data_IF_144808613872
#
_entry.id   IF_144808613872
#
_cell.length_a   1.000
_cell.length_b   1.000
_cell.length_c   1.000
_cell.angle_alpha   90.00
_cell.angle_beta   90.00
_cell.angle_gamma   90.00
#
_symmetry.space_group_name_H-M   'P 1'
#
loop_
_entity.id
_entity.type
_entity.pdbx_description
1 polymer ?
#
# COMPACT_ATOMS: atom_id res chain seq x y z
N UNK A 1 2.99 1.29 15.94
CA UNK A 1 2.88 2.73 15.75
C UNK A 1 1.59 3.30 16.12
N UNK A 2 2.30 5.14 16.46
CA UNK A 2 1.49 6.34 16.74
C UNK A 2 0.28 6.42 16.11
N UNK A 3 -0.48 7.31 16.05
CA UNK A 3 -1.33 7.65 15.13
C UNK A 3 -1.19 8.23 14.00
N UNK A 4 0.14 8.99 14.09
CA UNK A 4 0.58 9.81 12.62
C UNK A 4 0.98 8.83 11.89
N UNK A 5 2.28 7.47 12.82
CA UNK A 5 2.17 6.36 11.57
C UNK A 5 1.14 5.57 10.80
N UNK A 6 0.22 5.48 11.23
CA UNK A 6 -1.13 4.59 10.96
C UNK A 6 -1.25 5.47 9.85
N UNK A 7 -1.62 6.83 10.00
CA UNK A 7 -2.25 7.55 9.03
C UNK A 7 -1.52 7.70 7.73
N UNK A 8 -0.18 7.87 7.68
CA UNK A 8 0.74 7.89 7.09
C UNK A 8 0.96 6.19 5.65
N UNK A 9 1.20 5.25 7.16
CA UNK A 9 0.48 3.80 6.64
C UNK A 9 -0.23 3.64 5.54
N UNK A 10 -1.29 4.07 5.65
CA UNK A 10 -2.53 4.02 5.19
C UNK A 10 -2.75 4.84 3.96
N UNK A 11 -2.45 6.14 3.85
CA UNK A 11 -2.18 7.07 2.93
C UNK A 11 -0.97 6.43 2.07
N UNK A 12 0.18 6.01 2.07
CA UNK A 12 0.66 5.15 1.15
C UNK A 12 -0.06 4.05 0.85
N UNK A 13 -0.23 3.13 1.39
CA UNK A 13 -1.07 1.87 1.07
C UNK A 13 -1.97 2.17 0.08
N UNK A 14 -3.49 3.27 0.29
CA UNK A 14 -4.14 3.23 -0.32
C UNK A 14 -3.90 3.92 -1.54
N UNK A 15 -2.90 4.66 -1.77
CA UNK A 15 -1.97 5.54 -3.33
C UNK A 15 -1.10 4.51 -4.05
N UNK A 16 -0.76 3.56 -3.13
CA UNK A 16 -0.18 2.24 -3.53
C UNK A 16 -1.37 1.24 -4.48
N UNK A 17 -2.09 1.22 -4.00
CA UNK A 17 -3.59 0.05 -4.37
C UNK A 17 -4.16 0.97 -5.43
N UNK A 18 -4.07 2.02 -5.36
CA UNK A 18 -4.74 3.01 -6.31
C UNK A 18 -4.19 3.14 -7.38
N UNK A 19 -2.83 3.52 -7.22
CA UNK A 19 -1.93 3.33 -8.70
C UNK A 19 -1.71 1.91 -9.45
N UNK A 20 -1.19 1.10 -8.01
CA UNK A 20 -1.21 -0.66 -8.75
C UNK A 20 -2.23 -0.88 -9.96
N UNK A 21 -3.37 -0.46 -9.15
CA UNK A 21 -4.60 -0.99 -9.87
C UNK A 21 -5.00 -0.42 -10.79
N UNK A 22 -4.93 0.82 -11.30
CA UNK A 22 -5.09 1.87 -12.30
C UNK A 22 -4.12 1.60 -13.39
N UNK A 23 -3.02 0.68 -13.40
CA UNK A 23 -1.60 0.43 -14.28
C UNK A 23 -1.74 -0.62 -14.64
N UNK A 24 -2.37 -1.84 -13.97
CA UNK A 24 -2.64 -2.75 -14.00
C UNK A 24 -3.75 -3.63 -14.35
N UNK A 25 -4.93 -2.51 -14.28
CA UNK A 25 -5.94 -2.19 -15.26
C UNK A 25 -5.74 -1.60 -16.88
N UNK A 26 -4.81 -0.94 -17.30
CA UNK A 26 -4.75 -0.69 -18.69
C UNK A 26 -4.16 -1.76 -19.67
N UNK A 27 -3.65 -2.44 -18.82
CA UNK A 27 -2.77 -3.64 -18.94
C UNK A 27 -4.03 -4.91 -19.59
N UNK A 28 -5.05 -5.00 -19.15
CA UNK A 28 -6.10 -5.79 -19.20
C UNK A 28 -5.99 -7.27 -18.00
N UNK A 29 -5.37 -6.65 -16.90
CA UNK A 29 -5.23 -7.90 -16.04
C UNK A 29 -6.36 -8.38 -15.31
N UNK A 30 -7.76 -7.35 -15.98
CA UNK A 30 -8.91 -7.39 -15.09
C UNK A 30 -9.67 -8.45 -16.12
N UNK A 31 -9.54 -8.75 -17.48
CA UNK A 31 -10.03 -8.86 -18.57
C UNK A 31 -10.63 -10.65 -18.25
N UNK A 32 -9.91 -11.24 -17.99
CA UNK A 32 -9.74 -13.20 -17.80
C UNK A 32 -9.25 -13.17 -16.06
N UNK A 33 -9.62 -12.29 -15.01
CA UNK A 33 -8.90 -12.92 -13.98
C UNK A 33 -9.80 -13.77 -13.20
N UNK A 34 -9.07 -15.05 -13.16
CA UNK A 34 -9.64 -16.22 -12.21
C UNK A 34 -9.58 -15.81 -10.65
N UNK A 35 -10.17 -16.67 -10.06
CA UNK A 35 -10.27 -16.65 -8.72
C UNK A 35 -8.66 -16.65 -8.27
N UNK A 36 -7.97 -17.58 -8.45
CA UNK A 36 -6.79 -17.78 -8.21
C UNK A 36 -5.88 -16.72 -8.26
N UNK A 37 -5.47 -15.92 -10.01
CA UNK A 37 -5.21 -14.95 -10.24
C UNK A 37 -5.85 -13.39 -9.22
N UNK A 38 -6.88 -13.34 -8.87
CA UNK A 38 -7.35 -12.70 -7.43
C UNK A 38 -6.80 -12.78 -6.04
N UNK A 39 -6.38 -13.92 -5.66
CA UNK A 39 -6.02 -14.19 -5.03
C UNK A 39 -4.70 -13.81 -4.78
N UNK A 40 -3.77 -14.15 -5.51
CA UNK A 40 -2.28 -13.73 -5.75
C UNK A 40 -1.92 -12.40 -5.79
N UNK A 41 -3.05 -11.25 -6.66
CA UNK A 41 -2.60 -9.93 -6.82
C UNK A 41 -3.35 -9.61 -4.86
N UNK A 42 -4.24 -10.16 -4.22
CA UNK A 42 -4.08 -9.76 -2.77
C UNK A 42 -2.86 -10.10 -2.20
N UNK A 43 -2.32 -11.00 -2.68
CA UNK A 43 -0.94 -11.54 -1.38
C UNK A 43 0.30 -10.53 -2.13
N UNK A 44 -0.06 -10.58 -3.18
CA UNK A 44 1.13 -9.43 -3.27
C UNK A 44 0.92 -7.90 -3.34
N UNK A 45 -0.38 -7.26 -3.01
CA UNK A 45 -0.78 -6.35 -2.24
C UNK A 45 -0.08 -6.22 -0.63
N UNK A 46 -0.77 -7.00 0.19
CA UNK A 46 -0.15 -7.69 1.37
C UNK A 46 0.98 -7.30 1.73
N UNK A 47 1.98 -7.86 0.65
CA UNK A 47 3.48 -7.90 0.44
C UNK A 47 3.73 -7.14 0.88
N UNK A 48 3.39 -6.19 0.03
CA UNK A 48 4.02 -4.67 -0.33
C UNK A 48 3.44 -3.55 0.68
N UNK A 49 2.39 -3.78 1.38
CA UNK A 49 1.57 -3.51 2.86
C UNK A 49 2.99 -3.81 3.64
N UNK A 50 3.41 -5.09 4.04
CA UNK A 50 4.35 -5.39 5.38
C UNK A 50 5.50 -4.49 4.87
N UNK A 51 6.37 -4.08 3.32
CA UNK A 51 6.85 -3.55 3.26
C UNK A 51 6.90 -2.18 3.67
N UNK A 52 5.84 -1.06 3.42
CA UNK A 52 4.89 0.12 3.50
C UNK A 52 5.20 0.41 5.26
N UNK A 53 4.74 -1.21 5.73
CA UNK A 53 4.93 -1.11 7.41
C UNK A 53 5.95 -0.75 8.43
N UNK A 54 7.05 -1.86 7.67
CA UNK A 54 8.21 -1.73 7.82
C UNK A 54 9.10 -0.18 7.92
N UNK A 55 8.77 0.38 6.60
CA UNK A 55 9.47 1.61 6.33
C UNK A 55 9.13 2.67 7.54
N UNK A 56 7.87 3.09 7.63
CA UNK A 56 7.13 3.87 8.74
C UNK A 56 7.50 3.39 9.75
N UNK A 57 7.55 1.99 10.55
CA UNK A 57 7.88 1.61 11.93
C UNK A 57 9.43 2.25 11.81
N UNK A 58 10.27 2.02 10.80
CA UNK A 58 11.85 2.29 10.96
C UNK A 58 12.21 3.77 10.71
N UNK A 59 11.04 4.71 10.97
CA UNK A 59 11.62 6.23 10.57
C UNK A 59 10.72 6.75 11.46
N UNK A 60 9.97 6.83 12.68
CA UNK A 60 9.27 7.56 13.57
C UNK A 60 9.11 9.33 13.32
N UNK A 61 10.68 8.66 14.08
CA UNK A 61 10.60 10.58 14.30
C UNK A 61 10.39 11.54 12.90
N UNK A 62 11.07 10.89 11.55
CA UNK A 62 11.03 12.10 10.80
C UNK A 62 9.08 12.15 10.02
N UNK A 63 8.23 10.69 10.31
CA UNK A 63 7.00 10.86 10.55
C UNK A 63 6.35 11.79 10.99
N UNK A 64 6.59 11.84 12.72
CA UNK A 64 5.90 12.57 13.44
C UNK A 64 6.11 14.05 13.15
N UNK A 65 7.46 14.55 12.65
CA UNK A 65 8.04 15.43 11.70
C UNK A 65 6.66 16.67 10.90
N UNK A 66 6.42 15.45 10.01
CA UNK A 66 5.29 15.68 9.18
C UNK A 66 3.98 16.52 9.37
N UNK A 67 3.82 16.01 10.50
CA UNK A 67 2.60 16.19 11.08
C UNK A 67 3.05 17.31 12.40
N UNK A 68 4.19 18.37 12.41
CA UNK A 68 4.74 19.67 13.07
C UNK A 68 4.27 20.58 12.30
N UNK A 69 3.76 21.45 12.74
CA UNK A 69 3.10 22.75 11.80
C UNK A 69 4.19 23.69 12.22
#
# INVERSE_FOLDING_TARGET
MSHNQKVVFWSIFIMFCVGATANIYSQGAFDNITLGGSIIMVIFYLIVAIFIRKFVESNPKDIDKWFKK
#
